data_IF_247760964062
#
_entry.id   IF_247760964062
#
_cell.length_a   1.000
_cell.length_b   1.000
_cell.length_c   1.000
_cell.angle_alpha   90.00
_cell.angle_beta   90.00
_cell.angle_gamma   90.00
#
_symmetry.space_group_name_H-M   'P 1'
#
loop_
_entity.id
_entity.type
_entity.pdbx_description
1 polymer ?
#
# COMPACT_ATOMS: atom_id res chain seq x y z
N UNK A 1 -1.91 21.96 28.47
CA UNK A 1 -3.21 21.99 27.48
C UNK A 1 -2.36 22.76 26.64
N UNK A 2 -2.32 22.16 25.27
CA UNK A 2 -1.83 22.90 24.32
C UNK A 2 -2.65 23.86 24.12
N UNK A 3 -1.86 24.96 23.28
CA UNK A 3 -2.50 26.40 22.95
C UNK A 3 -3.10 26.45 21.61
N UNK A 4 -4.48 26.62 21.46
CA UNK A 4 -5.44 26.57 20.33
C UNK A 4 -4.95 27.81 19.42
N UNK A 5 -4.63 27.53 17.75
CA UNK A 5 -4.56 27.80 16.56
C UNK A 5 -6.17 28.85 16.56
N UNK A 6 -6.09 30.14 16.47
CA UNK A 6 -6.60 30.71 15.16
C UNK A 6 -7.01 31.02 13.77
N UNK A 7 -8.15 31.12 13.23
CA UNK A 7 -8.01 30.50 11.98
C UNK A 7 -6.74 31.39 11.53
N UNK A 8 -6.55 32.61 11.74
CA UNK A 8 -5.29 33.80 10.95
C UNK A 8 -4.27 32.58 11.18
N UNK A 9 -3.95 32.18 12.26
CA UNK A 9 -2.53 31.16 12.64
C UNK A 9 -2.64 29.86 11.86
N UNK A 10 -3.64 29.48 11.80
CA UNK A 10 -3.67 28.66 10.42
C UNK A 10 -4.00 28.93 9.21
N UNK A 11 -4.13 29.68 8.82
CA UNK A 11 -4.31 30.24 7.20
C UNK A 11 -2.52 30.94 6.63
N UNK A 12 -1.77 30.88 7.93
CA UNK A 12 -0.50 31.83 7.91
C UNK A 12 0.38 30.28 7.67
N UNK A 13 -0.10 29.67 8.52
CA UNK A 13 0.68 28.08 8.76
C UNK A 13 0.36 27.48 7.28
N UNK A 14 -0.67 27.27 7.16
CA UNK A 14 -0.96 26.78 5.87
C UNK A 14 -0.78 27.58 4.32
N UNK A 15 -0.23 28.51 4.60
CA UNK A 15 0.06 29.58 3.17
C UNK A 15 -1.72 29.62 2.55
N UNK A 16 -2.52 29.58 3.03
CA UNK A 16 -3.66 29.93 2.42
C UNK A 16 -4.57 31.12 2.79
N UNK A 17 -5.88 31.19 1.92
CA UNK A 17 -6.50 32.46 2.91
C UNK A 17 -7.75 32.15 3.65
N UNK A 18 -7.64 33.15 5.28
CA UNK A 18 -8.85 32.51 5.80
C UNK A 18 -10.07 32.65 5.88
N UNK A 19 -10.54 32.37 4.44
CA UNK A 19 -11.28 32.23 3.72
C UNK A 19 -11.52 30.97 3.10
N UNK A 20 -10.68 30.44 2.80
CA UNK A 20 -10.23 29.09 2.66
C UNK A 20 -9.90 27.99 3.98
N UNK A 21 -9.76 28.01 4.97
CA UNK A 21 -9.60 27.86 6.29
C UNK A 21 -11.37 27.71 6.71
N UNK A 22 -11.81 28.67 6.54
CA UNK A 22 -13.18 28.51 7.12
C UNK A 22 -14.11 27.79 5.74
N UNK A 23 -13.58 27.87 4.53
CA UNK A 23 -14.66 26.84 3.83
C UNK A 23 -14.14 25.31 3.82
N UNK A 24 -13.02 24.92 4.50
CA UNK A 24 -12.27 24.08 5.09
C UNK A 24 -13.70 23.05 6.14
N UNK A 25 -13.85 24.39 7.08
CA UNK A 25 -14.20 23.45 8.24
C UNK A 25 -16.22 23.52 7.85
N UNK A 26 -16.50 24.40 7.14
CA UNK A 26 -17.78 24.32 6.38
C UNK A 26 -17.82 22.71 5.73
N UNK A 27 -17.27 22.36 4.90
CA UNK A 27 -16.92 20.82 4.57
C UNK A 27 -16.76 19.94 5.19
N UNK A 28 -16.23 20.05 6.72
CA UNK A 28 -15.66 19.62 7.52
C UNK A 28 -14.29 18.42 7.03
N UNK A 29 -13.53 18.98 6.47
CA UNK A 29 -12.43 18.88 6.13
C UNK A 29 -11.88 18.95 7.10
N UNK A 30 -11.64 20.15 7.95
CA UNK A 30 -10.84 20.32 8.67
C UNK A 30 -11.60 20.52 10.15
N UNK A 31 -11.08 19.77 11.26
CA UNK A 31 -12.08 19.88 13.01
C UNK A 31 -11.70 21.28 13.30
N UNK A 32 -12.52 22.23 14.09
CA UNK A 32 -12.55 23.46 14.67
C UNK A 32 -13.58 23.36 16.08
N UNK A 33 -13.04 23.89 16.62
CA UNK A 33 -13.55 24.46 18.15
C UNK A 33 -14.60 25.43 17.84
N UNK A 34 -15.79 25.92 18.36
CA UNK A 34 -16.19 27.09 18.13
C UNK A 34 -16.37 27.91 19.92
N UNK A 35 -15.46 28.75 20.26
CA UNK A 35 -15.53 29.57 21.30
C UNK A 35 -15.88 30.98 21.00
N UNK A 36 -16.20 31.48 21.86
CA UNK A 36 -16.81 32.53 22.11
C UNK A 36 -17.00 33.12 20.59
N UNK A 37 -17.73 32.08 19.57
CA UNK A 37 -18.17 33.14 18.32
C UNK A 37 -16.40 32.49 17.01
N UNK A 38 -15.63 32.16 17.42
CA UNK A 38 -14.97 32.15 16.74
C UNK A 38 -13.98 30.51 16.81
N UNK A 39 -13.55 30.50 15.96
CA UNK A 39 -13.34 28.96 15.61
C UNK A 39 -11.87 28.66 16.09
N UNK A 40 -11.72 27.56 16.87
CA UNK A 40 -10.27 27.77 17.06
C UNK A 40 -9.98 26.54 16.73
N UNK A 41 -8.37 25.64 16.61
CA UNK A 41 -7.88 24.90 15.95
C UNK A 41 -7.13 23.80 17.46
N UNK A 42 -7.28 22.49 17.28
CA UNK A 42 -5.94 22.27 18.10
C UNK A 42 -4.70 21.61 16.84
N UNK A 43 -3.01 21.94 17.67
CA UNK A 43 -2.50 21.78 16.19
C UNK A 43 -2.45 20.85 15.72
N UNK A 44 -2.81 19.51 16.68
CA UNK A 44 -2.91 17.77 16.17
C UNK A 44 -4.23 17.58 15.01
N UNK A 45 -5.14 18.72 14.86
CA UNK A 45 -6.28 18.28 14.04
C UNK A 45 -5.92 18.75 12.65
N UNK A 46 -5.09 20.08 13.03
CA UNK A 46 -4.29 20.56 11.31
C UNK A 46 -3.25 19.94 10.99
N UNK A 47 -2.49 19.22 12.08
CA UNK A 47 -1.46 18.07 11.38
C UNK A 47 -2.23 17.06 10.90
N UNK A 48 -3.52 16.78 11.40
CA UNK A 48 -4.10 15.47 10.87
C UNK A 48 -4.81 15.46 9.21
N UNK A 49 -5.09 17.03 9.23
CA UNK A 49 -5.58 17.54 8.25
C UNK A 49 -4.42 17.56 7.12
N UNK A 50 -3.55 18.03 7.27
CA UNK A 50 -2.01 18.12 6.24
C UNK A 50 -1.96 16.77 5.92
N UNK A 51 -1.84 15.60 6.88
CA UNK A 51 -1.45 14.47 6.13
C UNK A 51 -2.45 13.91 5.77
N UNK A 52 -3.96 14.03 5.44
CA UNK A 52 -5.14 13.53 4.93
C UNK A 52 -5.31 14.20 3.29
N UNK A 53 -4.15 15.52 3.31
CA UNK A 53 -4.08 16.53 2.63
C UNK A 53 -2.97 16.28 1.01
N UNK A 54 -2.03 15.50 2.12
CA UNK A 54 -0.83 15.40 1.73
C UNK A 54 -0.87 14.43 0.04
N UNK A 55 -0.86 15.12 -1.32
CA UNK A 55 -0.05 14.70 -2.24
C UNK A 55 0.75 13.52 -1.84
N UNK A 56 0.13 12.34 -2.06
CA UNK A 56 1.19 11.03 -2.27
C UNK A 56 1.45 10.51 -3.70
N UNK A 57 2.49 10.87 -4.43
CA UNK A 57 2.95 10.93 -5.55
C UNK A 57 2.64 9.59 -5.46
N UNK A 58 1.71 9.06 -6.74
CA UNK A 58 1.39 8.01 -7.55
C UNK A 58 2.69 7.29 -7.63
N UNK A 59 3.46 6.84 -7.03
CA UNK A 59 4.82 6.11 -6.85
C UNK A 59 4.78 4.87 -8.30
N UNK A 60 3.99 4.10 -8.46
CA UNK A 60 3.66 3.13 -9.33
C UNK A 60 3.65 3.61 -10.49
N UNK A 61 2.89 4.30 -11.03
CA UNK A 61 2.89 4.43 -12.47
C UNK A 61 3.69 5.71 -13.19
N UNK A 62 4.21 6.93 -12.72
CA UNK A 62 5.16 7.61 -12.85
C UNK A 62 6.64 7.20 -12.72
N UNK A 63 7.05 6.41 -11.91
CA UNK A 63 8.13 6.51 -11.55
C UNK A 63 8.89 5.08 -12.13
N UNK A 64 8.43 4.13 -11.94
CA UNK A 64 8.48 2.95 -12.02
C UNK A 64 8.02 1.62 -13.39
N UNK A 65 6.73 2.66 -14.11
CA UNK A 65 5.60 2.14 -14.87
C UNK A 65 6.35 1.47 -15.50
N UNK A 66 7.65 1.54 -16.31
CA UNK A 66 8.40 0.76 -17.45
C UNK A 66 8.61 -0.50 -17.02
N UNK A 67 9.35 0.10 -15.42
CA UNK A 67 9.66 -1.43 -14.95
C UNK A 67 9.67 -2.44 -14.53
N UNK A 68 7.87 -2.27 -14.33
CA UNK A 68 7.60 -3.65 -13.34
C UNK A 68 7.46 -4.59 -15.22
N UNK A 69 7.72 -5.61 -14.83
CA UNK A 69 6.97 -6.46 -15.52
C UNK A 69 5.36 -6.34 -15.43
N UNK A 70 5.22 -7.35 -17.01
CA UNK A 70 3.48 -7.40 -17.31
C UNK A 70 2.57 -8.01 -16.39
N UNK A 71 3.37 -9.20 -15.93
CA UNK A 71 2.52 -10.14 -14.53
C UNK A 71 2.59 -8.80 -13.23
N UNK A 72 3.97 -8.14 -12.81
CA UNK A 72 3.78 -7.33 -11.56
C UNK A 72 3.03 -6.14 -11.93
N UNK A 73 2.57 -5.17 -12.90
CA UNK A 73 1.72 -4.56 -13.58
C UNK A 73 0.16 -5.10 -13.39
N UNK A 74 -0.35 -6.22 -14.02
CA UNK A 74 -1.56 -6.94 -13.82
C UNK A 74 -1.25 -7.32 -12.19
N UNK A 75 -0.23 -7.66 -11.39
CA UNK A 75 -1.06 -7.83 -10.05
C UNK A 75 -1.18 -6.81 -9.27
N UNK A 76 -0.49 -5.26 -9.81
CA UNK A 76 -1.18 -4.06 -8.82
C UNK A 76 -2.37 -4.03 -9.41
N UNK A 77 -2.91 -4.05 -10.82
CA UNK A 77 -4.39 -3.99 -11.25
C UNK A 77 -5.56 -4.43 -10.53
N UNK A 78 -5.24 -5.69 -9.88
CA UNK A 78 -5.76 -6.98 -9.00
C UNK A 78 -5.85 -6.86 -8.14
N UNK A 79 -4.41 -5.84 -7.65
CA UNK A 79 -4.62 -5.28 -6.25
C UNK A 79 -5.73 -4.21 -5.75
N UNK A 80 -5.58 -3.07 -6.60
CA UNK A 80 -6.88 -2.52 -7.01
C UNK A 80 -7.99 -3.17 -6.83
N UNK A 81 -8.95 -3.69 -7.78
CA UNK A 81 -10.00 -4.86 -7.36
C UNK A 81 -9.82 -5.34 -6.49
N UNK A 82 -9.16 -5.93 -5.73
CA UNK A 82 -9.33 -6.87 -4.22
C UNK A 82 -9.82 -5.26 -2.80
N UNK A 83 -8.91 -4.17 -3.49
CA UNK A 83 -9.53 -3.75 -2.70
C UNK A 83 -10.88 -2.72 -2.70
N UNK A 84 -11.27 -2.68 -4.07
CA UNK A 84 -12.80 -2.39 -3.84
C UNK A 84 -13.63 -3.55 -3.56
N UNK A 85 -13.61 -4.93 -3.59
CA UNK A 85 -14.02 -5.76 -2.84
C UNK A 85 -14.47 -5.64 -1.78
N UNK A 86 -13.43 -5.30 -1.05
CA UNK A 86 -13.20 -4.84 0.28
C UNK A 86 -13.94 -3.72 0.80
N UNK A 87 -14.24 -2.73 -0.04
CA UNK A 87 -14.41 -1.40 0.19
C UNK A 87 -13.58 -0.70 1.02
N UNK A 88 -12.44 -0.69 0.90
CA UNK A 88 -10.99 -0.21 1.66
C UNK A 88 -10.93 0.73 0.62
N UNK A 89 -10.63 2.41 1.17
CA UNK A 89 -10.35 3.43 0.73
C UNK A 89 -8.85 3.52 -0.04
N UNK A 90 -7.94 2.03 0.32
CA UNK A 90 -6.74 2.06 -0.37
C UNK A 90 -6.33 0.87 -0.91
N UNK A 91 -5.31 0.59 -1.63
CA UNK A 91 -4.77 -0.48 -2.04
C UNK A 91 -3.65 -0.37 -0.78
N UNK A 92 -3.52 -1.48 -0.20
CA UNK A 92 -2.53 -1.83 1.32
C UNK A 92 -1.81 -3.71 0.64
N UNK A 93 -1.16 -3.50 1.79
CA UNK A 93 -0.29 -4.95 1.60
C UNK A 93 -1.06 -6.35 1.13
N UNK A 94 -2.21 -6.09 1.76
CA UNK A 94 -2.90 -7.04 2.24
C UNK A 94 -3.34 -7.57 0.71
N UNK A 95 -3.74 -6.32 -0.02
CA UNK A 95 -4.36 -6.95 -1.44
C UNK A 95 -3.57 -7.08 -2.63
N UNK A 96 -2.25 -6.32 -2.14
CA UNK A 96 -0.97 -6.88 -3.05
C UNK A 96 -0.88 -8.20 -2.94
N UNK A 97 -1.11 -8.73 -1.78
CA UNK A 97 -0.96 -10.27 -1.81
C UNK A 97 -1.82 -11.10 -1.84
N UNK A 98 -2.86 -10.80 -2.09
CA UNK A 98 -4.07 -11.33 -2.31
C UNK A 98 -3.93 -11.54 -3.58
N UNK A 99 -3.45 -10.62 -4.78
CA UNK A 99 -3.21 -10.55 -5.99
C UNK A 99 -2.31 -11.58 -6.40
N UNK A 100 -1.17 -11.38 -5.51
CA UNK A 100 -0.18 -12.03 -5.98
C UNK A 100 -0.38 -13.43 -5.96
N UNK A 101 -1.41 -14.00 -5.00
CA UNK A 101 -2.16 -15.66 -4.82
C UNK A 101 -3.04 -15.78 -6.45
N UNK A 102 -3.87 -15.00 -6.50
CA UNK A 102 -4.97 -15.00 -7.43
C UNK A 102 -4.40 -15.27 -8.89
N UNK A 103 -2.99 -14.24 -9.32
CA UNK A 103 -2.75 -14.20 -10.35
C UNK A 103 -1.92 -15.90 -10.72
N UNK A 104 -1.47 -16.21 -9.55
CA UNK A 104 -1.34 -17.78 -9.67
C UNK A 104 0.05 -17.95 -10.58
N UNK A 105 0.67 -16.90 -12.01
CA UNK A 105 1.79 -17.85 -12.71
C UNK A 105 3.02 -17.01 -12.37
N UNK A 106 3.35 -16.03 -11.50
CA UNK A 106 4.47 -15.77 -11.37
C UNK A 106 4.92 -16.83 -10.37
N UNK A 107 6.82 -15.50 -10.05
CA UNK A 107 7.57 -16.56 -9.69
C UNK A 107 7.25 -16.48 -8.24
N UNK A 108 6.28 -15.02 -7.58
CA UNK A 108 5.42 -15.10 -6.11
C UNK A 108 4.60 -16.21 -5.90
N UNK A 109 3.62 -16.44 -6.86
CA UNK A 109 2.83 -17.25 -6.70
C UNK A 109 3.36 -18.81 -6.27
N UNK A 110 4.03 -18.92 -7.27
CA UNK A 110 5.11 -20.63 -6.96
C UNK A 110 5.84 -20.73 -5.57
N UNK A 111 6.77 -19.45 -5.40
CA UNK A 111 7.30 -19.39 -4.20
C UNK A 111 5.87 -19.79 -2.58
N UNK A 112 5.46 -18.91 -3.03
CA UNK A 112 4.24 -19.06 -1.82
C UNK A 112 3.28 -20.10 -1.95
N UNK A 113 3.04 -21.50 -3.31
CA UNK A 113 2.67 -22.58 -2.69
C UNK A 113 3.85 -23.84 -2.59
N UNK A 114 5.41 -23.55 -2.85
CA UNK A 114 6.20 -23.93 -2.32
C UNK A 114 6.02 -24.03 -0.78
N UNK A 115 6.03 -22.86 -0.48
CA UNK A 115 5.63 -22.59 1.15
C UNK A 115 4.53 -23.22 1.60
N UNK A 116 4.05 -24.02 0.73
CA UNK A 116 2.33 -24.49 1.22
C UNK A 116 1.32 -23.72 1.69
N UNK A 117 1.48 -22.06 1.53
CA UNK A 117 0.60 -21.62 1.59
C UNK A 117 -0.80 -21.64 1.08
N UNK A 118 -2.29 -21.68 1.44
CA UNK A 118 -3.38 -21.84 0.85
C UNK A 118 -4.12 -20.51 0.78
N UNK A 119 -4.98 -20.19 -0.53
CA UNK A 119 -5.44 -19.10 -1.14
C UNK A 119 -6.49 -18.62 0.17
N UNK A 120 -7.37 -19.77 0.39
CA UNK A 120 -8.43 -19.53 1.80
C UNK A 120 -7.82 -18.84 2.72
N UNK A 121 -6.92 -19.62 3.22
CA UNK A 121 -6.22 -19.48 4.59
C UNK A 121 -5.84 -18.25 4.75
N UNK A 122 -4.82 -17.48 3.40
CA UNK A 122 -4.46 -16.36 3.48
C UNK A 122 -5.73 -15.17 3.52
N UNK A 123 -6.44 -15.63 2.65
CA UNK A 123 -8.10 -14.20 2.48
C UNK A 123 -8.49 -14.57 3.88
N UNK A 124 -9.16 -15.50 4.41
CA UNK A 124 -9.61 -15.61 5.88
C UNK A 124 -8.34 -14.62 7.37
N UNK A 125 -7.32 -14.86 7.36
CA UNK A 125 -6.60 -14.31 7.95
C UNK A 125 -6.30 -13.03 7.68
N UNK A 126 -6.34 -12.55 6.10
CA UNK A 126 -6.54 -10.91 5.78
C UNK A 126 -8.06 -10.52 6.42
N UNK A 127 -9.03 -11.28 6.03
CA UNK A 127 -10.27 -10.54 6.41
C UNK A 127 -10.63 -10.46 8.52
N UNK A 128 -9.92 -11.39 8.94
CA UNK A 128 -9.61 -11.37 10.21
C UNK A 128 -8.97 -9.96 11.05
N UNK A 129 -8.03 -9.84 10.32
CA UNK A 129 -6.87 -8.48 10.30
C UNK A 129 -7.51 -7.32 10.20
N UNK A 130 -7.97 -7.23 8.51
CA UNK A 130 -8.54 -5.87 7.87
C UNK A 130 -9.80 -6.31 7.75
N UNK A 131 -11.10 -6.08 8.11
CA UNK A 131 -12.55 -6.70 7.82
C UNK A 131 -12.92 -6.14 6.82
N UNK A 132 -13.74 -6.35 5.93
CA UNK A 132 -14.43 -5.64 4.96
C UNK A 132 -14.77 -4.04 5.12
N UNK A 133 -14.82 -2.93 4.89
CA UNK A 133 -15.25 -1.70 5.22
C UNK A 133 -17.25 -1.62 4.55
N UNK A 134 -17.67 -0.96 5.42
CA UNK A 134 -19.16 -1.02 5.53
C UNK A 134 -20.00 -0.29 4.00
N UNK A 135 -19.04 0.86 3.44
CA UNK A 135 -19.69 1.58 2.22
C UNK A 135 -18.54 0.86 1.28
N UNK A 136 -19.41 1.21 -0.26
CA UNK A 136 -18.51 0.77 -1.27
C UNK A 136 -17.98 2.09 -2.04
N UNK A 137 -16.75 2.49 -2.15
CA UNK A 137 -16.14 3.52 -2.52
C UNK A 137 -16.12 3.78 -4.12
N UNK A 138 -16.04 5.48 -4.52
CA UNK A 138 -16.19 6.10 -5.63
C UNK A 138 -14.73 5.31 -6.50
N UNK A 139 -14.50 4.91 -7.80
CA UNK A 139 -13.25 4.74 -8.18
C UNK A 139 -12.28 6.26 -7.56
N UNK A 140 -13.19 7.07 -8.29
CA UNK A 140 -11.51 8.36 -8.11
C UNK A 140 -11.05 8.64 -6.82
N UNK A 141 -11.17 7.41 -5.63
CA UNK A 141 -10.89 7.63 -4.38
C UNK A 141 -9.74 6.10 -4.00
N UNK A 142 -9.63 5.75 -4.78
CA UNK A 142 -9.09 4.56 -4.33
C UNK A 142 -7.56 4.65 -4.84
N UNK A 143 -6.75 5.36 -3.82
CA UNK A 143 -5.06 5.17 -4.17
C UNK A 143 -4.48 4.47 -3.58
N UNK A 144 -3.15 4.30 -3.54
CA UNK A 144 -2.61 3.30 -2.99
C UNK A 144 -1.59 3.89 -1.00
N UNK A 145 -2.26 3.00 -0.47
CA UNK A 145 -1.73 3.79 1.16
C UNK A 145 -0.38 3.78 1.36
N UNK A 146 -0.16 4.28 2.10
CA UNK A 146 1.20 4.73 2.37
C UNK A 146 2.12 3.34 2.75
N UNK A 147 1.67 1.98 3.02
CA UNK A 147 2.24 1.35 3.29
C UNK A 147 2.51 0.36 2.20
N UNK A 148 1.50 0.47 1.27
CA UNK A 148 1.34 -0.31 0.09
C UNK A 148 2.48 0.38 -1.18
N UNK A 149 2.51 2.07 -0.71
CA UNK A 149 3.63 2.35 -1.69
C UNK A 149 4.86 2.24 -1.18
N UNK A 150 5.26 1.92 0.59
CA UNK A 150 6.60 1.41 0.83
C UNK A 150 6.64 0.20 0.26
N UNK A 151 5.76 -0.81 0.58
CA UNK A 151 6.09 -2.44 0.16
C UNK A 151 6.21 -2.40 -1.48
N UNK A 152 6.36 -1.16 -2.32
CA UNK A 152 6.55 -1.17 -3.74
C UNK A 152 8.62 -0.18 -3.99
N UNK A 153 8.24 0.47 -2.99
CA UNK A 153 9.66 1.37 -2.58
C UNK A 153 10.71 -0.04 -2.37
N UNK A 154 10.58 -1.25 -1.54
CA UNK A 154 11.24 -1.91 -0.87
C UNK A 154 10.90 -3.27 -1.97
N UNK A 155 10.32 -2.97 -2.88
CA UNK A 155 10.23 -4.40 -3.79
C UNK A 155 11.00 -3.85 -5.13
N UNK A 156 11.57 -2.43 -5.02
CA UNK A 156 12.29 -2.17 -6.68
C UNK A 156 14.00 -2.12 -5.27
N UNK A 157 14.23 -1.94 -4.49
CA UNK A 157 15.01 -2.31 -3.54
C UNK A 157 15.41 -3.70 -3.30
N UNK A 158 14.62 -4.62 -3.32
CA UNK A 158 15.05 -6.00 -3.54
C UNK A 158 15.50 -6.07 -4.76
N UNK A 159 14.72 -5.66 -6.30
CA UNK A 159 15.34 -5.99 -7.23
C UNK A 159 16.82 -5.50 -7.67
N UNK A 160 17.10 -4.42 -7.14
CA UNK A 160 18.08 -3.62 -7.39
C UNK A 160 19.46 -4.80 -6.76
N UNK A 161 19.06 -5.60 -5.34
CA UNK A 161 20.02 -6.18 -4.58
C UNK A 161 19.97 -7.71 -5.14
N UNK A 162 19.24 -7.98 -6.35
CA UNK A 162 18.89 -8.98 -6.78
C UNK A 162 19.97 -8.74 -8.36
N UNK A 163 20.19 -7.56 -8.84
CA UNK A 163 20.79 -7.46 -9.79
C UNK A 163 19.84 -7.44 -10.83
N UNK A 164 18.53 -6.64 -10.91
CA UNK A 164 17.25 -7.01 -11.74
C UNK A 164 17.30 -5.67 -12.47
N UNK A 165 17.07 -5.05 -13.21
CA UNK A 165 16.58 -4.02 -14.10
C UNK A 165 15.11 -3.90 -14.10
N UNK A 166 14.33 -4.96 -14.09
CA UNK A 166 13.09 -5.06 -13.45
C UNK A 166 12.40 -5.26 -12.28
N UNK A 167 11.29 -4.91 -12.57
CA UNK A 167 10.59 -5.30 -11.23
C UNK A 167 9.32 -6.27 -11.31
N UNK A 168 9.69 -7.39 -11.26
CA UNK A 168 8.67 -9.20 -10.94
C UNK A 168 7.82 -9.11 -9.73
N UNK A 169 6.65 -10.26 -10.17
CA UNK A 169 6.27 -10.83 -8.79
C UNK A 169 6.76 -10.96 -7.89
N UNK A 170 7.66 -11.48 -7.85
CA UNK A 170 9.00 -12.00 -6.69
C UNK A 170 9.49 -10.78 -5.75
N UNK A 171 9.68 -9.54 -6.25
CA UNK A 171 10.18 -8.60 -5.85
C UNK A 171 9.14 -7.87 -5.14
N UNK A 172 7.28 -7.77 -5.67
CA UNK A 172 7.00 -8.01 -4.43
C UNK A 172 6.85 -8.15 -3.65
N UNK A 173 6.80 -9.53 -3.38
CA UNK A 173 6.31 -10.65 -2.63
C UNK A 173 7.69 -10.50 -1.28
N UNK A 174 8.66 -10.04 -2.12
CA UNK A 174 9.98 -9.79 -1.42
C UNK A 174 9.42 -8.22 -0.47
N UNK A 175 9.13 -7.63 -1.00
CA UNK A 175 8.55 -5.93 -0.52
C UNK A 175 7.79 -6.20 0.72
N UNK A 176 6.50 -6.99 0.75
CA UNK A 176 6.18 -7.44 1.28
C UNK A 176 6.32 -7.74 2.90
N UNK A 177 7.21 -9.08 2.36
CA UNK A 177 7.75 -9.59 3.74
C UNK A 177 8.81 -8.62 4.50
N UNK A 178 9.47 -7.82 3.58
CA UNK A 178 9.90 -6.67 4.54
C UNK A 178 9.20 -5.16 5.61
N UNK A 179 8.03 -5.88 4.67
CA UNK A 179 7.03 -4.44 5.57
C UNK A 179 5.72 -5.34 6.67
N UNK A 180 6.38 -6.10 7.02
CA UNK A 180 5.89 -7.24 7.74
C UNK A 180 5.34 -6.39 9.36
N UNK A 181 5.39 -5.34 9.74
CA UNK A 181 4.10 -5.09 10.62
C UNK A 181 2.81 -4.96 9.96
N UNK A 182 2.54 -4.65 8.46
CA UNK A 182 1.11 -4.69 8.12
C UNK A 182 0.85 -5.79 7.20
N UNK A 183 -0.90 -5.95 6.80
CA UNK A 183 -1.87 -6.87 7.00
C UNK A 183 -1.20 -7.67 6.46
N UNK A 184 -0.90 -7.48 5.38
CA UNK A 184 -0.36 -8.48 4.49
C UNK A 184 1.08 -9.43 5.00
N UNK A 185 1.90 -8.51 4.99
CA UNK A 185 3.32 -9.06 5.51
C UNK A 185 2.97 -9.90 6.95
N UNK A 186 2.29 -9.44 7.86
CA UNK A 186 1.63 -10.28 9.26
C UNK A 186 1.56 -11.50 9.38
N UNK A 187 0.20 -12.13 8.12
CA UNK A 187 -0.10 -13.19 7.54
C UNK A 187 0.75 -14.05 6.67
N UNK A 188 1.88 -13.47 6.15
CA UNK A 188 2.95 -14.36 5.76
C UNK A 188 4.18 -14.68 6.78
N UNK A 189 4.27 -14.11 7.91
CA UNK A 189 4.63 -14.22 8.74
C UNK A 189 4.26 -15.19 9.83
N UNK A 190 2.70 -15.39 9.51
CA UNK A 190 1.90 -16.06 10.71
C UNK A 190 2.12 -17.37 10.15
N UNK A 191 2.35 -17.26 9.00
CA UNK A 191 2.41 -18.28 8.00
C UNK A 191 3.42 -19.47 7.88
N UNK A 192 4.85 -18.90 8.62
CA UNK A 192 5.99 -19.44 8.52
C UNK A 192 6.72 -19.05 7.72
N UNK A 193 6.19 -17.91 6.87
CA UNK A 193 6.90 -17.46 6.03
C UNK A 193 8.05 -16.03 5.81
N UNK A 194 9.30 -16.58 6.21
CA UNK A 194 10.37 -15.62 6.46
C UNK A 194 10.83 -14.97 4.85
N UNK A 195 11.43 -13.51 5.11
CA UNK A 195 12.44 -13.30 3.84
C UNK A 195 13.50 -14.03 3.42
N UNK A 196 13.91 -14.45 4.28
CA UNK A 196 14.86 -15.81 4.10
C UNK A 196 14.64 -16.63 3.12
N UNK A 197 13.65 -17.32 3.86
CA UNK A 197 13.18 -18.69 2.95
C UNK A 197 12.68 -18.20 1.38
N UNK A 198 11.62 -16.99 1.37
CA UNK A 198 11.71 -16.69 0.71
C UNK A 198 12.39 -16.16 -0.73
N UNK A 199 13.62 -15.49 -0.18
CA UNK A 199 14.52 -15.13 -0.73
C UNK A 199 15.12 -16.40 -1.61
N UNK A 200 15.31 -17.37 -0.87
CA UNK A 200 16.07 -18.74 -1.22
C UNK A 200 15.49 -19.31 -2.27
N UNK A 201 14.19 -19.99 -2.40
CA UNK A 201 13.06 -20.15 -3.15
C UNK A 201 13.20 -19.32 -4.52
N UNK A 202 12.72 -18.13 -3.89
CA UNK A 202 12.77 -17.03 -5.34
C UNK A 202 14.02 -17.11 -6.71
N UNK A 203 15.13 -17.10 -5.91
CA UNK A 203 16.73 -17.47 -5.95
C UNK A 203 16.48 -18.77 -7.12
N UNK A 204 16.18 -19.80 -6.40
CA UNK A 204 16.09 -21.19 -7.10
C UNK A 204 14.95 -21.09 -8.41
N UNK A 205 14.03 -20.78 -8.15
CA UNK A 205 12.66 -20.61 -9.53
C UNK A 205 13.44 -19.99 -10.50
N UNK A 206 14.09 -19.00 -10.22
CA UNK A 206 14.97 -17.95 -10.84
C UNK A 206 16.16 -18.86 -11.90
N UNK A 207 16.56 -19.26 -11.33
CA UNK A 207 17.76 -20.39 -12.11
C UNK A 207 17.31 -21.27 -12.69
N UNK A 208 16.36 -21.88 -11.91
CA UNK A 208 15.46 -23.52 -12.72
C UNK A 208 14.99 -22.66 -13.86
N UNK A 209 14.22 -20.91 -14.14
CA UNK A 209 13.62 -20.46 -15.20
C UNK A 209 14.55 -20.17 -16.33
N UNK A 210 16.08 -19.73 -15.86
CA UNK A 210 16.96 -19.79 -17.15
C UNK A 210 17.15 -21.25 -18.07
N UNK A 211 17.73 -21.98 -17.18
CA UNK A 211 17.75 -23.49 -17.67
C UNK A 211 17.04 -23.99 -18.89
N UNK A 212 15.45 -23.68 -18.78
CA UNK A 212 14.41 -24.42 -19.40
C UNK A 212 14.88 -23.29 -20.83
N UNK A 213 15.35 -21.89 -20.95
CA UNK A 213 15.23 -20.60 -22.03
C UNK A 213 16.18 -20.97 -22.74
N UNK A 214 17.59 -21.79 -22.64
CA UNK A 214 18.66 -22.44 -23.59
C UNK A 214 18.38 -23.02 -24.80
N UNK A 215 18.30 -22.69 -25.96
CA UNK A 215 17.94 -23.87 -27.25
C UNK A 215 19.08 -24.52 -27.63
N UNK A 216 18.57 -25.59 -27.80
CA UNK A 216 20.13 -26.89 -27.67
C UNK A 216 20.33 -26.46 -29.24
#
# INVERSE_FOLDING_TARGET
MERLLTTEEVAELLRIDPVTVRRLIMRKDLAAFRIAGEFRFAPSDVEKFLESQRVKPNITENQFGDKFTERARKVLSMASEEARQYNHSGVGTEHVLLAIMNEGGGIAARALSQLQLQPEEVRAQIEALHPKGEQPLSDEQLGMTTQGQECIMLAVQEARALGHHYIGTEHLLLGLLREAGEPGGQVLRKSGVTLEKARAIVKQLLTEGQETSTPA
#
